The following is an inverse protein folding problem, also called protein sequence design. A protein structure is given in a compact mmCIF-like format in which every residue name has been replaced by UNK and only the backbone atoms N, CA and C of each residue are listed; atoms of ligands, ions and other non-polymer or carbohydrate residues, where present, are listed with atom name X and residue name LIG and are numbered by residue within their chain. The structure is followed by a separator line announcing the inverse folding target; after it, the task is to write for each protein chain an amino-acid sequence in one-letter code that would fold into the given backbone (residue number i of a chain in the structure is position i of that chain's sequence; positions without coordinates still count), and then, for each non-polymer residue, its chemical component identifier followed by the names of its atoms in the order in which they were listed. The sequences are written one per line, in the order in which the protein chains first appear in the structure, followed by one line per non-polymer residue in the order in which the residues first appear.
data_IF_548410856798
#
_entry.id   IF_548410856798
#
_cell.length_a   1.000
_cell.length_b   1.000
_cell.length_c   1.000
_cell.angle_alpha   90.00
_cell.angle_beta   90.00
_cell.angle_gamma   90.00
#
_symmetry.space_group_name_H-M   'P 1'
#
loop_
_entity.id
_entity.type
_entity.pdbx_description
1 polymer ?
#
# COMPACT_ATOMS: atom_id res chain seq x y z
N UNK A 1 -2.84 -3.37 -0.82
CA UNK A 1 -3.26 -2.62 -1.93
C UNK A 1 -4.25 -2.25 -3.02
N UNK A 2 -4.98 -3.78 -3.29
CA UNK A 2 -6.36 -3.65 -4.32
C UNK A 2 -7.13 -2.89 -3.16
N UNK A 3 -7.59 -3.10 -2.25
CA UNK A 3 -8.63 -2.86 -1.08
C UNK A 3 -8.71 -1.43 -1.16
N UNK A 4 -7.36 -0.79 -0.94
CA UNK A 4 -7.01 0.89 -0.83
C UNK A 4 -7.50 1.37 -2.04
N UNK A 5 -7.00 0.46 -3.15
CA UNK A 5 -7.42 1.56 -4.82
C UNK A 5 -8.89 1.58 -4.65
N UNK A 6 -9.31 0.15 -4.60
CA UNK A 6 -10.73 0.87 -4.49
C UNK A 6 -11.61 1.26 -3.70
N UNK A 7 -11.42 0.99 -2.63
CA UNK A 7 -11.65 2.40 -1.55
C UNK A 7 -11.35 3.84 -1.87
N UNK A 8 -10.70 4.40 -2.47
CA UNK A 8 -10.27 5.17 -3.11
C UNK A 8 -10.46 5.42 -4.13
N UNK A 9 -11.57 4.58 -5.12
CA UNK A 9 -11.81 4.99 -6.88
C UNK A 9 -10.47 5.38 -7.47
N UNK A 10 -9.86 4.95 -6.88
CA UNK A 10 -8.43 4.68 -8.17
C UNK A 10 -8.36 3.38 -8.77
N UNK A 11 -8.62 3.75 -10.52
CA UNK A 11 -8.64 3.05 -11.75
C UNK A 11 -7.31 2.34 -12.34
N UNK A 12 -6.36 2.77 -12.01
CA UNK A 12 -4.91 2.55 -12.22
C UNK A 12 -4.54 0.61 -12.29
N UNK A 13 -3.58 0.64 -12.91
CA UNK A 13 -3.09 -0.89 -12.85
C UNK A 13 -2.14 -1.18 -11.68
N UNK A 14 -2.14 -1.83 -11.17
CA UNK A 14 -0.86 -2.88 -10.14
C UNK A 14 -0.17 -3.06 -11.40
N UNK A 15 1.60 -2.75 -10.67
CA UNK A 15 2.65 -3.61 -11.50
C UNK A 15 3.49 -4.06 -10.75
N UNK A 16 3.83 -5.08 -10.12
CA UNK A 16 5.22 -5.62 -9.28
C UNK A 16 6.35 -5.78 -10.04
N UNK A 17 7.32 -5.17 -9.40
CA UNK A 17 8.74 -4.83 -10.59
C UNK A 17 9.70 -5.87 -9.31
N UNK A 18 10.67 -6.25 -9.78
CA UNK A 18 11.19 -7.53 -9.27
C UNK A 18 12.59 -6.32 -8.40
N UNK A 19 12.93 -6.95 -7.60
CA UNK A 19 13.58 -5.87 -6.29
C UNK A 19 14.87 -5.24 -7.51
N UNK A 20 15.72 -6.19 -8.19
CA UNK A 20 16.57 -6.28 -9.02
C UNK A 20 16.45 -4.69 -10.19
N UNK A 21 15.07 -4.57 -10.46
CA UNK A 21 14.66 -3.62 -11.59
C UNK A 21 14.77 -2.06 -10.87
N UNK A 22 14.34 -1.96 -9.78
CA UNK A 22 14.38 -0.66 -8.89
C UNK A 22 15.69 0.20 -9.04
N UNK A 23 15.66 1.41 -8.80
CA UNK A 23 16.68 2.25 -8.62
C UNK A 23 16.98 2.20 -7.38
N UNK A 24 18.35 2.47 -7.38
CA UNK A 24 19.33 2.43 -6.05
C UNK A 24 18.59 3.69 -4.75
N UNK A 25 18.27 2.79 -3.74
CA UNK A 25 18.35 3.75 -2.62
C UNK A 25 16.09 3.67 -2.55
N UNK A 26 15.39 2.96 -3.78
CA UNK A 26 14.16 2.48 -3.85
C UNK A 26 13.79 1.72 -3.01
N UNK A 27 15.02 0.39 -3.02
CA UNK A 27 15.13 -0.79 -2.09
C UNK A 27 15.01 -0.48 -0.55
N UNK A 28 13.83 -0.75 0.34
CA UNK A 28 13.93 -0.42 1.73
C UNK A 28 14.80 -1.41 2.57
N UNK A 29 15.84 -1.25 3.55
CA UNK A 29 16.23 -1.18 4.00
C UNK A 29 15.96 -2.70 5.40
N UNK A 30 14.87 -3.08 4.73
CA UNK A 30 14.42 -4.33 6.02
C UNK A 30 14.04 -5.43 4.84
N UNK A 31 13.89 -6.71 5.45
CA UNK A 31 13.81 -8.05 5.52
C UNK A 31 12.04 -8.01 5.52
N UNK A 32 11.33 -8.17 4.62
CA UNK A 32 9.96 -8.19 4.59
C UNK A 32 9.10 -9.79 4.12
N UNK A 33 10.10 -10.77 4.07
CA UNK A 33 9.86 -12.13 3.92
C UNK A 33 9.35 -12.83 5.51
N UNK A 34 8.58 -12.07 6.71
CA UNK A 34 8.44 -12.78 7.49
C UNK A 34 7.12 -13.74 6.84
N UNK A 35 6.96 -14.85 7.46
CA UNK A 35 5.76 -15.90 7.05
C UNK A 35 4.94 -15.35 8.39
N UNK A 36 4.21 -14.06 8.80
CA UNK A 36 3.12 -13.62 9.90
C UNK A 36 1.80 -14.41 9.63
N UNK A 37 1.34 -15.50 10.03
CA UNK A 37 0.59 -16.35 10.63
C UNK A 37 -0.15 -16.09 12.32
N UNK A 38 -1.19 -15.08 12.15
CA UNK A 38 -1.72 -14.71 13.87
C UNK A 38 -3.38 -15.66 13.88
N UNK A 39 -3.25 -15.88 14.92
CA UNK A 39 -5.23 -17.00 15.45
C UNK A 39 -5.35 -15.48 15.77
N UNK A 40 -6.53 -15.34 15.94
CA UNK A 40 -7.46 -14.06 16.69
C UNK A 40 -8.14 -14.73 17.35
N UNK A 41 -8.58 -15.81 17.53
CA UNK A 41 -9.82 -16.55 18.25
C UNK A 41 -9.88 -16.03 19.95
N UNK A 42 -8.49 -16.09 20.24
CA UNK A 42 -8.47 -15.67 21.99
C UNK A 42 -8.93 -14.38 22.07
N UNK A 43 -8.42 -13.77 21.56
CA UNK A 43 -9.01 -12.02 21.84
C UNK A 43 -10.87 -11.56 21.67
N UNK A 44 -11.18 -12.45 20.41
CA UNK A 44 -12.55 -12.66 20.19
C UNK A 44 -13.65 -13.32 20.97
N UNK A 45 -12.66 -14.45 21.54
CA UNK A 45 -14.25 -14.84 23.26
C UNK A 45 -13.77 -14.86 24.11
N UNK A 46 -12.76 -14.02 24.80
CA UNK A 46 -12.28 -13.41 26.10
C UNK A 46 -12.35 -12.35 26.17
N UNK A 47 -12.20 -11.23 25.25
CA UNK A 47 -12.80 -9.99 24.93
C UNK A 47 -13.77 -9.21 24.23
N UNK A 48 -14.23 -10.23 23.80
CA UNK A 48 -15.49 -9.99 22.90
C UNK A 48 -14.90 -9.25 21.90
N UNK A 49 -13.64 -8.88 21.10
CA UNK A 49 -13.55 -8.35 20.27
C UNK A 49 -14.01 -8.44 18.84
N UNK A 50 -14.72 -7.67 18.45
CA UNK A 50 -15.28 -7.37 17.09
C UNK A 50 -15.05 -6.20 16.36
N UNK A 51 -14.83 -6.11 14.76
CA UNK A 51 -14.68 -5.11 14.17
C UNK A 51 -15.72 -4.06 14.12
N UNK A 52 -15.57 -2.54 14.80
CA UNK A 52 -17.07 -1.84 14.75
C UNK A 52 -17.73 -1.71 13.21
N UNK A 53 -16.68 -1.75 12.39
CA UNK A 53 -16.92 -1.67 10.79
C UNK A 53 -16.44 -2.45 10.21
N UNK A 54 -17.02 -3.12 9.11
CA UNK A 54 -16.45 -3.71 7.62
C UNK A 54 -15.31 -3.24 7.50
N UNK A 55 -14.25 -3.89 7.23
CA UNK A 55 -13.13 -3.63 6.26
C UNK A 55 -13.24 -2.97 5.48
N UNK A 56 -14.05 -3.13 4.65
CA UNK A 56 -14.54 -1.85 3.51
C UNK A 56 -14.61 -0.89 3.73
N UNK A 57 -15.70 -0.55 5.08
CA UNK A 57 -16.41 0.59 5.61
C UNK A 57 -14.82 1.86 6.06
N UNK A 58 -14.21 0.97 6.65
CA UNK A 58 -13.25 0.88 7.50
C UNK A 58 -12.14 2.22 6.21
N UNK A 59 -11.71 0.97 5.37
CA UNK A 59 -10.77 1.77 4.20
C UNK A 59 -11.43 3.28 3.83
N UNK A 60 -12.92 3.19 3.60
CA UNK A 60 -13.71 4.21 2.67
C UNK A 60 -13.88 5.34 3.91
N UNK A 61 -13.75 4.89 4.85
CA UNK A 61 -13.77 6.22 6.01
C UNK A 61 -12.30 6.81 5.88
N UNK A 62 -11.44 5.86 6.43
CA UNK A 62 -10.25 6.09 6.30
C UNK A 62 -9.45 7.00 4.70
N UNK A 63 -9.72 6.63 3.98
CA UNK A 63 -9.44 7.58 2.87
C UNK A 63 -10.20 8.60 2.59
N UNK A 64 -11.21 9.01 3.04
CA UNK A 64 -12.04 10.37 2.84
C UNK A 64 -11.25 11.05 3.91
N UNK A 65 -11.22 10.26 5.03
CA UNK A 65 -10.35 11.36 6.05
C UNK A 65 -9.23 11.46 6.44
N UNK A 66 -8.26 10.83 5.22
CA UNK A 66 -6.70 11.21 5.56
C UNK A 66 -6.87 12.37 3.70
N UNK A 67 -7.69 12.52 2.70
CA UNK A 67 -7.94 13.45 2.36
C UNK A 67 -7.65 14.79 2.38
N UNK A 68 -8.75 15.05 3.70
CA UNK A 68 -9.03 16.21 4.44
C UNK A 68 -8.41 16.53 5.54
N UNK A 69 -7.19 15.39 5.77
CA UNK A 69 -6.31 15.95 6.82
C UNK A 69 -5.26 15.25 6.26
N UNK A 70 -4.13 15.90 5.07
CA UNK A 70 -2.98 15.24 4.93
C UNK A 70 -2.06 15.52 5.53
N UNK A 71 -0.79 14.33 5.47
CA UNK A 71 0.05 14.73 6.71
C UNK A 71 0.72 15.72 5.99
N UNK A 72 1.56 16.68 6.64
CA UNK A 72 2.18 17.86 6.91
C UNK A 72 3.84 17.64 6.79
N UNK A 73 4.38 18.18 5.89
CA UNK A 73 4.43 18.55 4.66
C UNK A 73 4.78 17.81 4.03
N UNK A 74 3.66 17.91 2.69
CA UNK A 74 3.83 17.01 1.98
C UNK A 74 5.23 17.90 0.87
N UNK A 75 5.80 16.62 0.36
CA UNK A 75 7.15 17.54 -0.40
C UNK A 75 7.63 16.69 -1.85
N UNK A 76 6.90 17.43 -2.51
CA UNK A 76 7.17 17.24 -4.23
C UNK A 76 7.74 17.07 -4.36
N UNK A 77 9.22 17.12 -3.86
CA UNK A 77 10.34 16.21 -3.99
C UNK A 77 10.94 15.16 -3.23
N UNK A 78 9.99 14.32 -2.78
CA UNK A 78 9.69 13.68 -2.37
C UNK A 78 8.96 12.19 -3.83
N UNK A 79 8.84 12.55 -4.48
CA UNK A 79 8.20 11.76 -5.61
C UNK A 79 9.26 12.24 -6.72
N UNK A 80 10.07 10.77 -7.34
CA UNK A 80 10.11 10.59 -8.52
C UNK A 80 9.62 10.46 -9.71
N UNK A 81 8.61 10.77 -10.10
CA UNK A 81 7.49 9.99 -11.28
C UNK A 81 8.54 10.19 -12.25
N UNK A 82 9.66 10.96 -13.15
CA UNK A 82 10.62 10.30 -14.08
C UNK A 82 11.19 8.93 -13.92
N UNK A 83 11.99 8.67 -12.87
CA UNK A 83 12.35 7.26 -12.68
C UNK A 83 11.49 6.26 -12.30
N UNK A 84 10.30 6.42 -11.85
CA UNK A 84 8.76 5.38 -12.15
C UNK A 84 8.74 5.06 -13.74
N UNK A 85 8.32 5.96 -14.48
CA UNK A 85 8.13 5.98 -15.87
C UNK A 85 9.16 5.02 -16.23
N UNK A 86 10.46 5.04 -16.40
CA UNK A 86 11.65 4.69 -16.51
C UNK A 86 11.48 2.98 -16.26
N UNK A 87 11.48 3.04 -15.14
CA UNK A 87 10.77 1.71 -14.72
C UNK A 87 10.04 0.88 -14.97
N UNK A 88 8.89 1.48 -15.30
CA UNK A 88 7.78 0.93 -16.17
C UNK A 88 7.50 0.79 -17.70
N UNK A 89 8.35 1.59 -18.52
CA UNK A 89 9.10 1.02 -19.61
C UNK A 89 10.16 0.20 -19.88
N UNK A 90 10.92 -0.29 -18.54
CA UNK A 90 11.53 -1.93 -18.43
C UNK A 90 11.31 -2.94 -18.75
N UNK A 91 10.00 -2.48 -17.84
CA UNK A 91 9.16 -3.82 -18.21
C UNK A 91 8.05 -4.19 -19.19
N UNK A 92 7.88 -3.65 -19.73
CA UNK A 92 7.49 -3.32 -20.97
C UNK A 92 7.79 -4.11 -22.20
N UNK A 93 9.03 -4.19 -22.20
CA UNK A 93 10.23 -4.57 -23.14
C UNK A 93 10.70 -5.81 -22.62
N UNK A 94 10.61 -6.54 -21.51
CA UNK A 94 10.76 -7.78 -21.42
C UNK A 94 9.68 -8.96 -21.59
N UNK A 95 8.54 -8.17 -21.95
CA UNK A 95 7.18 -9.35 -22.88
C UNK A 95 7.54 -9.73 -24.13
#
# INVERSE_FOLDING_TARGET
MRAIGRAAGWSGRLVSVPREGLPQGWSEHGNYAQHLSADTTRIRRELGYRESVSVEEGLTRTVAWERVHPPAPVLPEAFDYSAEDAVLAGLKRGE
#
